data_IF_720896637650
#
_entry.id   IF_720896637650
#
_cell.length_a   1.000
_cell.length_b   1.000
_cell.length_c   1.000
_cell.angle_alpha   90.00
_cell.angle_beta   90.00
_cell.angle_gamma   90.00
#
_symmetry.space_group_name_H-M   'P 1'
#
loop_
_entity.id
_entity.type
_entity.pdbx_description
1 polymer ?
#
# COMPACT_ATOMS: atom_id res chain seq x y z
N UNK A 1 3.94 20.67 21.84
CA UNK A 1 4.60 19.35 21.31
C UNK A 1 4.46 19.38 19.52
N UNK A 2 5.27 20.32 18.93
CA UNK A 2 5.42 19.41 17.45
C UNK A 2 5.60 18.00 17.21
N UNK A 3 4.88 17.14 16.62
CA UNK A 3 4.95 16.23 15.73
C UNK A 3 5.65 16.21 14.11
N UNK A 4 6.43 16.41 14.37
CA UNK A 4 7.41 16.39 13.04
C UNK A 4 7.03 15.01 11.83
N UNK A 5 6.23 15.00 11.07
CA UNK A 5 6.23 14.26 10.19
C UNK A 5 7.24 14.46 9.51
N UNK A 6 8.20 13.40 9.45
CA UNK A 6 9.34 13.09 8.59
C UNK A 6 8.97 12.52 7.56
N UNK A 7 8.64 13.11 6.47
CA UNK A 7 8.56 12.55 4.80
C UNK A 7 9.83 12.23 4.46
N UNK A 8 10.05 11.04 4.92
CA UNK A 8 10.68 9.95 4.21
C UNK A 8 10.13 9.17 3.34
N UNK A 9 10.89 9.74 2.06
CA UNK A 9 10.14 9.61 1.02
C UNK A 9 9.99 7.48 0.52
N UNK A 10 9.32 6.97 0.93
CA UNK A 10 8.82 5.58 0.89
C UNK A 10 9.56 4.72 -0.21
N UNK A 11 10.45 4.14 -0.50
CA UNK A 11 10.91 3.76 -1.61
C UNK A 11 10.61 2.20 -1.56
N UNK A 12 9.39 1.70 -2.57
CA UNK A 12 8.95 0.33 -2.47
C UNK A 12 10.46 -0.70 -3.05
N UNK A 13 11.26 -1.01 -2.80
CA UNK A 13 12.23 -2.07 -2.83
C UNK A 13 11.61 -2.74 -4.27
N UNK A 14 12.38 -3.50 -5.00
CA UNK A 14 12.64 -4.10 -6.26
C UNK A 14 11.72 -5.20 -6.54
N UNK A 15 11.95 -5.90 -5.78
CA UNK A 15 11.23 -7.26 -5.36
C UNK A 15 10.86 -7.39 -3.87
N UNK A 16 9.99 -8.61 -3.50
CA UNK A 16 10.12 -8.72 -2.35
C UNK A 16 8.78 -9.19 -1.26
N UNK A 17 8.44 -8.78 -0.20
CA UNK A 17 7.17 -8.74 0.31
C UNK A 17 6.97 -7.05 1.67
N UNK A 18 6.18 -6.80 1.21
CA UNK A 18 5.57 -5.55 2.66
C UNK A 18 4.48 -5.55 3.15
N UNK A 19 4.80 -5.10 4.33
CA UNK A 19 3.66 -5.63 5.53
C UNK A 19 2.85 -4.38 5.33
N UNK A 20 1.40 -4.56 5.89
CA UNK A 20 0.36 -3.55 6.12
C UNK A 20 0.68 -2.20 6.36
N UNK A 21 1.09 -1.93 6.98
CA UNK A 21 1.89 -0.57 7.91
C UNK A 21 2.40 0.27 6.47
N UNK A 22 3.62 -0.46 5.96
CA UNK A 22 4.33 0.38 4.58
C UNK A 22 3.18 0.25 3.35
N UNK A 23 2.44 -0.89 3.25
CA UNK A 23 1.47 -0.36 1.95
C UNK A 23 0.65 0.89 1.95
N UNK A 24 0.19 1.04 3.87
CA UNK A 24 -0.57 2.41 4.37
C UNK A 24 0.17 3.67 3.98
N UNK A 25 1.34 3.46 4.06
CA UNK A 25 2.95 4.74 3.59
C UNK A 25 2.48 5.31 2.27
N UNK A 26 2.32 3.99 1.20
CA UNK A 26 2.08 4.04 -0.48
C UNK A 26 0.82 4.56 -0.39
N UNK A 27 -0.05 3.71 0.16
CA UNK A 27 -1.53 4.07 -0.52
C UNK A 27 -2.14 4.89 1.00
N UNK A 28 -2.37 5.65 0.88
CA UNK A 28 -2.87 6.90 2.58
C UNK A 28 -4.36 6.35 2.44
N UNK A 29 -4.75 5.30 2.68
CA UNK A 29 -6.19 4.44 2.97
C UNK A 29 -5.90 4.30 4.77
N UNK A 30 -6.99 4.40 4.83
CA UNK A 30 -7.38 3.55 6.47
C UNK A 30 -7.44 1.97 6.41
N UNK A 31 -6.83 1.33 7.34
CA UNK A 31 -6.42 0.07 7.60
C UNK A 31 -7.77 -0.78 7.18
N UNK A 32 -9.12 -0.57 7.81
CA UNK A 32 -10.59 -1.10 7.64
C UNK A 32 -10.59 -0.29 5.81
N UNK A 33 -10.57 0.54 5.44
CA UNK A 33 -10.91 0.57 3.96
C UNK A 33 -9.75 -0.64 3.06
N UNK A 34 -8.51 -0.68 3.36
CA UNK A 34 -7.65 -1.85 2.84
C UNK A 34 -8.28 -2.72 3.19
N UNK A 35 -8.77 -3.56 4.30
CA UNK A 35 -9.39 -4.70 4.28
C UNK A 35 -10.52 -4.90 3.40
N UNK A 36 -11.50 -4.13 3.72
CA UNK A 36 -12.92 -3.75 2.86
C UNK A 36 -12.69 -4.12 1.28
N UNK A 37 -11.19 -3.38 0.74
CA UNK A 37 -11.19 -3.26 -0.43
C UNK A 37 -10.36 -4.71 -1.12
N UNK A 38 -10.13 -5.70 -0.08
CA UNK A 38 -9.62 -6.46 0.13
C UNK A 38 -10.91 -7.84 -0.76
N UNK A 39 -10.99 -7.64 0.53
CA UNK A 39 -12.97 -8.24 0.35
C UNK A 39 -13.87 -7.97 -0.98
N UNK A 40 -14.01 -6.78 -1.49
CA UNK A 40 -14.43 -6.80 -2.62
C UNK A 40 -13.47 -7.03 -3.85
N UNK A 41 -12.37 -7.30 -4.04
CA UNK A 41 -11.35 -7.65 -4.89
C UNK A 41 -10.99 -6.36 -5.50
N UNK A 42 -10.46 -5.20 -4.93
CA UNK A 42 -10.46 -3.88 -5.69
C UNK A 42 -8.56 -3.79 -4.96
N UNK A 43 -8.26 -4.69 -4.30
CA UNK A 43 -6.91 -4.56 -3.15
C UNK A 43 -5.84 -6.18 -4.01
N UNK A 44 -4.31 -6.19 -3.88
CA UNK A 44 -4.44 -7.36 -3.95
C UNK A 44 -4.30 -8.41 -3.05
N UNK A 45 -4.85 -9.59 -2.74
CA UNK A 45 -4.88 -9.96 -1.80
C UNK A 45 -3.59 -10.82 -0.87
N UNK A 46 -4.06 -10.79 0.27
CA UNK A 46 -2.70 -10.96 1.23
C UNK A 46 -1.82 -12.75 1.01
N UNK A 47 -0.45 -12.76 1.05
CA UNK A 47 0.05 -13.33 1.29
C UNK A 47 0.40 -13.76 2.75
N UNK A 48 0.48 -15.09 3.20
CA UNK A 48 0.52 -15.90 4.36
C UNK A 48 1.73 -16.59 3.99
N UNK A 49 2.63 -15.33 4.55
CA UNK A 49 4.54 -15.60 5.13
C UNK A 49 4.60 -16.36 6.39
N UNK A 50 3.62 -16.58 7.51
CA UNK A 50 4.00 -17.46 8.91
C UNK A 50 2.08 -17.42 8.86
N UNK A 51 1.86 -18.46 10.05
CA UNK A 51 0.68 -18.38 10.63
C UNK A 51 0.26 -17.10 11.21
N UNK A 52 0.86 -15.84 11.54
CA UNK A 52 0.72 -14.86 12.25
C UNK A 52 1.50 -13.54 11.12
N UNK A 53 1.69 -14.07 10.02
CA UNK A 53 2.35 -13.02 9.43
C UNK A 53 1.97 -13.32 7.63
N UNK A 54 1.05 -11.82 7.52
CA UNK A 54 0.62 -11.53 6.48
C UNK A 54 1.18 -10.05 5.92
N UNK A 55 1.54 -10.59 4.69
CA UNK A 55 2.23 -9.33 3.61
C UNK A 55 1.55 -9.16 2.40
N UNK A 56 2.12 -8.75 1.14
CA UNK A 56 1.48 -7.85 0.02
C UNK A 56 2.95 -8.62 -0.88
N UNK A 57 2.80 -8.98 -2.08
CA UNK A 57 4.39 -8.74 -3.20
C UNK A 57 4.47 -7.34 -3.38
N UNK A 58 5.29 -6.72 -3.62
CA UNK A 58 5.81 -6.12 -4.46
C UNK A 58 5.17 -5.45 -6.09
N UNK A 59 5.04 -6.65 -6.39
CA UNK A 59 4.67 -6.96 -7.98
C UNK A 59 3.44 -6.15 -7.66
N UNK A 60 2.59 -6.60 -7.19
CA UNK A 60 1.28 -6.27 -6.78
C UNK A 60 0.53 -4.93 -6.32
N UNK A 61 1.38 -4.54 -5.46
CA UNK A 61 0.89 -3.10 -5.17
C UNK A 61 1.39 -2.54 -6.09
N UNK A 62 2.93 -2.52 -7.00
CA UNK A 62 3.03 -1.40 -7.90
C UNK A 62 2.21 -0.93 -8.88
N UNK A 63 1.85 -2.94 -9.23
CA UNK A 63 0.52 -3.56 -10.73
C UNK A 63 -0.51 -1.92 -10.19
N UNK A 64 -1.30 -2.03 -8.73
CA UNK A 64 -2.47 -1.47 -7.89
C UNK A 64 -1.75 -0.25 -8.43
N UNK A 65 -0.99 0.54 -8.23
CA UNK A 65 -0.68 2.25 -8.14
C UNK A 65 -0.61 2.29 -9.63
N UNK A 66 0.12 1.39 -11.31
CA UNK A 66 0.17 1.99 -11.95
C UNK A 66 -1.67 1.65 -12.62
N UNK A 67 -2.63 1.02 -12.05
CA UNK A 67 -3.48 0.58 -12.10
C UNK A 67 -4.35 1.94 -11.91
N UNK A 68 -4.67 2.44 -10.89
CA UNK A 68 -5.22 3.73 -10.27
C UNK A 68 -4.66 5.02 -11.38
N UNK A 69 -5.86 5.25 -12.13
CA UNK A 69 -5.76 6.52 -13.23
C UNK A 69 -5.30 7.85 -11.77
N UNK A 70 -3.67 8.15 -12.12
CA UNK A 70 -3.07 8.87 -11.51
C UNK A 70 -4.17 10.53 -11.51
N UNK A 71 -4.86 10.37 -10.50
CA UNK A 71 -5.90 11.93 -10.11
C UNK A 71 -4.63 13.19 -9.72
N UNK A 72 -3.78 13.54 -10.53
CA UNK A 72 -2.86 14.36 -10.76
C UNK A 72 -2.94 15.02 -11.67
N UNK A 73 -4.30 15.47 -12.43
CA UNK A 73 -4.65 16.73 -13.15
C UNK A 73 -5.98 17.82 -12.31
N UNK A 74 -5.22 18.19 -10.84
CA UNK A 74 -5.41 19.13 -10.32
C UNK A 74 -4.37 19.60 -9.85
N UNK A 75 -3.77 20.67 -11.07
CA UNK A 75 -3.64 22.33 -11.09
C UNK A 75 -3.04 22.51 -12.18
N UNK A 76 -4.03 23.43 -13.01
CA UNK A 76 -3.78 24.41 -13.76
C UNK A 76 -4.66 25.32 -12.77
#
# INVERSE_FOLDING_TARGET
MRTETNQSSYQLPNTGFVRLVDVLKIIPVSKTTWWKGIQTGRYPKPVKLSERTTAWRVCDIRKLIEDIPTQDEINV
#
